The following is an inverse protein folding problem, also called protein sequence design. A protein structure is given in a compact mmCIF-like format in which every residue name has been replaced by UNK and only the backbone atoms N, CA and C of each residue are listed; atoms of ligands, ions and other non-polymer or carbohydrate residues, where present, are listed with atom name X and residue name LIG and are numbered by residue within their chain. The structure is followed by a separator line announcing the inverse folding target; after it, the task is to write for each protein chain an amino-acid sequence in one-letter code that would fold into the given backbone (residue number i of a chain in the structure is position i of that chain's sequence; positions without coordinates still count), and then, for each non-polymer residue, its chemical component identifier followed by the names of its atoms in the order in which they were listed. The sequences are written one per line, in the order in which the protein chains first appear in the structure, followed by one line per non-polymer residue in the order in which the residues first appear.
data_IF_988298619448
#
_entry.id   IF_988298619448
#
_cell.length_a   1.000
_cell.length_b   1.000
_cell.length_c   1.000
_cell.angle_alpha   90.00
_cell.angle_beta   90.00
_cell.angle_gamma   90.00
#
_symmetry.space_group_name_H-M   'P 1'
#
loop_
_entity.id
_entity.type
_entity.pdbx_description
1 polymer ?
#
# COMPACT_ATOMS: atom_id res chain seq x y z
N UNK A 1 18.55 24.94 22.34
CA UNK A 1 17.05 25.75 22.69
C UNK A 1 16.35 25.47 20.93
N UNK A 2 15.44 24.22 21.56
CA UNK A 2 14.29 24.18 20.33
C UNK A 2 12.68 24.14 21.30
N UNK A 3 12.45 25.21 21.55
CA UNK A 3 11.05 25.20 22.16
C UNK A 3 10.24 25.15 20.89
N UNK A 4 10.05 23.94 20.21
CA UNK A 4 8.89 23.40 18.98
C UNK A 4 7.77 22.68 19.84
N UNK A 5 6.69 23.91 20.17
CA UNK A 5 5.24 23.23 20.70
C UNK A 5 4.94 23.04 19.67
N UNK A 6 4.34 21.71 20.23
CA UNK A 6 3.40 20.90 19.66
C UNK A 6 2.51 21.74 19.36
N UNK A 7 2.06 21.51 17.52
CA UNK A 7 0.88 22.08 16.82
C UNK A 7 -0.57 21.80 17.85
N UNK A 8 -1.23 23.15 17.87
CA UNK A 8 -2.64 22.55 19.14
C UNK A 8 -4.14 21.63 18.47
N UNK A 9 -3.90 21.20 17.08
CA UNK A 9 -4.40 20.41 16.42
C UNK A 9 -4.10 18.94 16.92
N UNK A 10 -2.90 18.40 17.41
CA UNK A 10 -2.80 17.38 18.32
C UNK A 10 -3.21 16.96 19.40
N UNK A 11 -3.34 18.59 20.39
CA UNK A 11 -3.84 17.85 21.55
C UNK A 11 -5.54 17.49 21.68
N UNK A 12 -5.82 17.98 20.81
CA UNK A 12 -7.36 17.71 20.27
C UNK A 12 -7.75 16.55 19.70
N UNK A 13 -6.87 15.27 19.28
CA UNK A 13 -7.20 14.22 19.11
C UNK A 13 -7.58 13.25 20.70
N UNK A 14 -8.93 13.52 21.10
CA UNK A 14 -9.43 12.58 21.71
C UNK A 14 -9.18 10.92 21.27
N UNK A 15 -8.78 10.77 22.60
CA UNK A 15 -8.27 8.75 22.84
C UNK A 15 -9.56 8.38 22.13
N UNK A 16 -9.44 7.37 21.12
CA UNK A 16 -10.47 6.52 20.80
C UNK A 16 -10.87 5.72 21.91
N UNK A 17 -12.34 6.03 21.92
CA UNK A 17 -12.97 5.09 23.09
C UNK A 17 -13.24 3.62 22.73
N UNK A 18 -11.76 2.78 22.70
CA UNK A 18 -12.15 1.00 22.53
C UNK A 18 -12.82 0.89 23.46
N UNK A 19 -14.27 -0.09 23.08
CA UNK A 19 -15.14 -0.38 24.02
C UNK A 19 -13.92 -1.89 24.19
N UNK A 20 -14.36 -2.03 25.83
CA UNK A 20 -13.50 -3.35 26.07
C UNK A 20 -15.15 -4.37 26.55
N UNK A 21 -14.69 -5.37 26.38
CA UNK A 21 -15.74 -6.89 26.79
C UNK A 21 -16.06 -6.31 28.18
N UNK A 22 -17.45 -6.98 28.64
CA UNK A 22 -18.11 -6.99 29.73
C UNK A 22 -16.79 -7.81 30.65
N UNK A 23 -16.61 -8.55 30.14
CA UNK A 23 -15.42 -9.54 31.37
C UNK A 23 -14.20 -8.34 31.77
N UNK A 24 -13.95 -7.68 30.66
CA UNK A 24 -12.29 -6.66 31.24
C UNK A 24 -12.87 -5.75 31.84
N UNK A 25 -13.95 -5.15 32.09
CA UNK A 25 -14.74 -4.21 32.28
C UNK A 25 -14.87 -4.70 34.19
N UNK A 26 -15.74 -5.89 34.39
CA UNK A 26 -15.82 -6.76 35.80
C UNK A 26 -14.40 -6.87 36.50
N UNK A 27 -13.00 -6.99 35.80
CA UNK A 27 -11.56 -7.38 36.10
C UNK A 27 -11.06 -5.96 36.61
N UNK A 28 -11.71 -4.79 36.12
CA UNK A 28 -10.98 -3.36 36.41
C UNK A 28 -11.77 -2.88 37.58
N UNK A 29 -13.42 -3.23 37.61
CA UNK A 29 -14.15 -3.14 38.62
C UNK A 29 -13.83 -3.74 40.10
N UNK A 30 -12.81 -4.35 40.01
CA UNK A 30 -12.86 -5.01 41.38
C UNK A 30 -11.50 -4.40 41.76
N UNK A 31 -10.69 -3.32 41.09
CA UNK A 31 -9.47 -2.41 41.68
C UNK A 31 -10.06 -1.88 42.91
N UNK A 32 -9.98 -1.59 44.03
CA UNK A 32 -10.08 -0.72 45.10
C UNK A 32 -10.08 1.00 44.72
N UNK A 33 -10.87 1.59 44.62
CA UNK A 33 -10.62 3.01 44.33
C UNK A 33 -9.90 3.50 45.34
N UNK A 34 -8.87 3.37 45.02
CA UNK A 34 -8.11 4.23 45.97
C UNK A 34 -8.54 5.86 45.80
N UNK A 35 -9.20 5.95 46.79
CA UNK A 35 -9.44 7.60 46.95
C UNK A 35 -8.30 8.12 46.96
N UNK A 36 -7.71 9.14 46.22
CA UNK A 36 -6.20 9.78 45.34
C UNK A 36 -6.68 10.81 46.41
N UNK A 37 -5.66 10.54 47.78
CA UNK A 37 -4.99 11.58 48.65
C UNK A 37 -4.71 12.91 48.03
N UNK A 38 -4.73 14.08 48.41
CA UNK A 38 -4.66 15.37 47.18
C UNK A 38 -2.98 15.96 47.80
N UNK A 39 -2.37 15.45 48.10
CA UNK A 39 -0.64 15.47 48.81
C UNK A 39 -0.22 14.29 47.97
N UNK A 40 -0.30 13.64 46.76
CA UNK A 40 0.95 12.88 45.77
C UNK A 40 1.54 13.98 45.21
N UNK A 41 3.14 13.62 45.70
CA UNK A 41 4.48 14.78 44.95
C UNK A 41 3.59 13.96 43.64
N UNK A 42 4.12 14.66 42.51
CA UNK A 42 4.18 14.91 40.98
C UNK A 42 5.08 13.36 40.97
N UNK A 43 4.65 12.14 41.11
CA UNK A 43 5.56 11.20 40.47
C UNK A 43 6.73 11.29 39.62
N UNK A 44 7.63 11.44 39.03
CA UNK A 44 8.56 11.11 38.08
C UNK A 44 7.86 9.59 37.16
N UNK A 45 7.27 10.86 35.54
CA UNK A 45 6.16 9.60 35.26
C UNK A 45 6.63 8.21 35.13
N UNK A 46 6.12 7.17 35.99
CA UNK A 46 7.32 5.96 36.21
C UNK A 46 7.50 5.68 34.45
N UNK A 47 8.81 5.93 34.18
CA UNK A 47 9.36 4.82 33.12
C UNK A 47 9.72 3.42 33.68
N UNK A 48 9.28 2.21 32.78
CA UNK A 48 10.19 1.05 32.98
C UNK A 48 11.47 0.98 33.36
N UNK A 49 11.91 0.06 34.08
CA UNK A 49 12.99 -0.23 34.08
C UNK A 49 14.01 -0.57 32.94
N UNK A 50 15.34 0.03 32.50
CA UNK A 50 15.69 -0.65 31.33
C UNK A 50 16.45 -1.68 31.64
N UNK A 51 15.98 -2.69 30.24
CA UNK A 51 16.10 -3.97 30.08
C UNK A 51 14.91 -4.89 30.23
N UNK A 52 13.84 -4.76 31.17
CA UNK A 52 12.39 -5.07 31.64
C UNK A 52 11.73 -5.80 30.11
N UNK A 53 11.04 -7.23 29.94
CA UNK A 53 10.62 -7.46 28.88
C UNK A 53 9.70 -6.79 28.50
N UNK A 54 9.00 -5.83 29.34
CA UNK A 54 8.10 -4.51 28.46
C UNK A 54 8.65 -3.03 27.85
N UNK A 55 10.28 -3.01 28.22
CA UNK A 55 10.77 -1.86 28.04
C UNK A 55 11.48 -1.70 26.63
N UNK A 56 11.45 -0.89 26.29
CA UNK A 56 12.10 -0.65 24.59
C UNK A 56 12.57 1.01 24.61
N UNK A 57 13.37 1.86 24.16
CA UNK A 57 13.94 2.66 24.15
C UNK A 57 13.91 3.47 22.91
N UNK A 58 13.77 4.74 23.14
CA UNK A 58 13.39 5.63 22.17
C UNK A 58 15.02 5.61 21.47
N UNK A 59 14.32 6.00 19.34
CA UNK A 59 15.63 5.83 18.73
C UNK A 59 16.19 7.26 18.85
N UNK A 60 15.89 8.50 19.15
CA UNK A 60 16.19 9.46 19.20
C UNK A 60 16.88 10.00 20.90
N UNK A 61 15.76 9.63 21.93
CA UNK A 61 16.53 10.14 23.43
C UNK A 61 16.89 9.10 24.06
N UNK A 62 17.01 8.21 23.73
CA UNK A 62 17.56 7.19 24.32
C UNK A 62 16.89 6.41 25.83
N UNK A 63 15.72 7.34 25.88
CA UNK A 63 14.87 7.03 27.25
C UNK A 63 14.28 5.79 26.93
N UNK A 64 14.06 5.06 27.68
CA UNK A 64 12.89 3.39 28.24
C UNK A 64 11.42 4.05 28.85
N UNK A 65 11.16 3.51 27.49
CA UNK A 65 9.81 3.47 27.15
C UNK A 65 8.79 2.28 27.53
N UNK A 66 7.67 2.25 27.87
CA UNK A 66 6.91 0.72 27.96
C UNK A 66 6.44 0.20 26.15
N UNK A 67 6.64 -1.01 25.93
CA UNK A 67 6.49 -1.57 24.48
C UNK A 67 5.24 -1.44 24.15
N UNK A 68 3.89 -1.19 25.12
CA UNK A 68 2.78 -0.95 24.85
C UNK A 68 2.66 0.56 23.95
N UNK A 69 3.59 1.18 24.20
CA UNK A 69 3.62 2.87 24.00
C UNK A 69 3.61 2.58 22.30
N UNK A 70 2.56 3.03 21.35
CA UNK A 70 3.28 3.30 20.26
C UNK A 70 4.47 4.95 19.74
N UNK A 71 4.73 5.69 20.77
CA UNK A 71 5.77 6.93 20.50
C UNK A 71 6.71 7.09 22.10
N UNK A 72 7.87 7.46 21.79
CA UNK A 72 8.16 7.77 22.93
C UNK A 72 7.70 9.29 23.39
N UNK A 73 7.42 9.61 24.70
CA UNK A 73 7.16 11.35 25.37
C UNK A 73 7.61 12.32 24.76
N UNK A 74 8.66 12.26 24.10
CA UNK A 74 9.55 13.04 23.14
C UNK A 74 8.79 12.99 21.42
N UNK A 75 7.67 12.16 21.11
CA UNK A 75 7.03 12.09 20.34
C UNK A 75 7.72 11.49 19.19
N UNK A 76 9.44 11.16 19.43
CA UNK A 76 9.74 10.58 18.74
C UNK A 76 9.47 8.89 18.07
N UNK A 77 9.74 8.13 17.73
CA UNK A 77 9.47 6.38 17.41
C UNK A 77 10.69 5.61 18.08
N UNK A 78 10.08 4.65 18.77
CA UNK A 78 11.09 3.70 19.42
C UNK A 78 11.87 2.65 18.84
N UNK A 79 12.77 2.17 19.24
CA UNK A 79 13.72 1.32 18.21
C UNK A 79 13.01 0.27 17.98
N UNK A 80 13.71 -0.21 16.46
CA UNK A 80 13.14 -0.96 16.11
C UNK A 80 11.91 -0.78 15.27
N UNK A 81 10.92 -0.45 15.92
CA UNK A 81 9.16 0.45 15.14
C UNK A 81 9.74 0.94 14.03
N UNK A 82 10.57 1.86 13.49
CA UNK A 82 10.76 2.29 12.16
C UNK A 82 10.99 1.05 10.58
N UNK A 83 11.98 0.19 11.37
CA UNK A 83 11.85 -1.36 10.75
C UNK A 83 10.55 -1.71 10.85
N UNK A 84 9.66 -2.34 11.44
CA UNK A 84 8.84 -2.48 11.34
C UNK A 84 7.43 -2.10 10.38
N UNK A 85 7.64 -0.71 10.57
CA UNK A 85 6.69 -0.25 9.37
C UNK A 85 6.98 -0.29 8.18
N UNK A 86 8.85 -0.18 8.21
CA UNK A 86 9.32 0.07 6.79
C UNK A 86 8.59 -1.58 6.60
N UNK A 87 8.93 -2.68 7.22
CA UNK A 87 8.51 -4.08 6.64
C UNK A 87 7.35 -3.94 6.40
N UNK A 88 6.10 -3.57 6.98
CA UNK A 88 4.60 -3.26 6.83
C UNK A 88 4.93 -2.59 5.81
N UNK A 89 4.75 -1.60 5.29
CA UNK A 89 5.00 -0.99 4.28
C UNK A 89 5.66 -1.41 3.11
N UNK A 90 6.70 -2.04 2.52
CA UNK A 90 7.24 -2.87 2.17
C UNK A 90 6.43 -4.31 1.43
N UNK A 91 5.38 -5.07 2.26
CA UNK A 91 4.82 -6.05 2.65
C UNK A 91 3.15 -5.13 1.70
N UNK A 92 2.63 -4.69 1.97
CA UNK A 92 1.62 -3.71 1.57
C UNK A 92 2.24 -3.13 0.02
N UNK A 93 3.29 -2.80 -0.53
CA UNK A 93 4.22 -2.17 -1.71
C UNK A 93 3.39 -3.68 -2.76
N UNK A 94 4.62 -4.79 -2.36
CA UNK A 94 4.30 -6.09 -2.82
C UNK A 94 3.02 -6.49 -3.04
N UNK A 95 2.17 -6.37 -1.60
CA UNK A 95 0.25 -6.90 -2.47
C UNK A 95 -0.14 -6.01 -3.42
N UNK A 96 0.10 -4.70 -3.28
CA UNK A 96 -0.26 -3.55 -4.46
C UNK A 96 0.06 -3.89 -5.84
N UNK A 97 1.60 -4.48 -5.86
CA UNK A 97 1.48 -4.75 -6.98
C UNK A 97 1.05 -6.35 -7.92
N UNK A 98 0.65 -7.20 -6.48
CA UNK A 98 0.25 -8.03 -7.24
C UNK A 98 -1.21 -7.99 -7.37
N UNK A 99 -2.07 -7.17 -6.69
CA UNK A 99 -3.40 -6.56 -7.28
C UNK A 99 -2.65 -6.16 -8.70
N UNK A 100 -2.09 -5.61 -9.24
CA UNK A 100 -2.10 -4.67 -10.19
C UNK A 100 -1.52 -5.99 -11.37
N UNK A 101 -1.31 -6.56 -11.43
CA UNK A 101 -0.26 -7.78 -12.06
C UNK A 101 -1.55 -8.62 -12.21
N UNK A 102 -2.50 -9.00 -11.39
CA UNK A 102 -3.77 -9.89 -11.65
C UNK A 102 -4.51 -9.11 -12.17
N UNK A 103 -4.82 -7.75 -12.16
CA UNK A 103 -5.96 -7.24 -12.92
C UNK A 103 -5.31 -6.73 -14.24
N UNK A 104 -4.37 -6.63 -14.41
CA UNK A 104 -3.52 -6.42 -15.69
C UNK A 104 -3.81 -7.65 -16.61
N UNK A 105 -3.26 -9.44 -16.07
CA UNK A 105 -3.84 -10.73 -16.56
C UNK A 105 -5.24 -10.60 -16.80
N UNK A 106 -5.63 -10.12 -16.08
CA UNK A 106 -7.56 -10.46 -16.35
C UNK A 106 -8.21 -9.36 -17.26
N UNK A 107 -7.01 -7.95 -17.69
CA UNK A 107 -7.60 -7.22 -19.03
C UNK A 107 -7.06 -7.93 -20.42
N UNK A 108 -5.84 -8.62 -20.27
CA UNK A 108 -4.82 -8.89 -21.18
C UNK A 108 -6.03 -11.15 -21.95
N UNK A 109 -6.47 -11.16 -21.01
CA UNK A 109 -7.22 -12.65 -21.08
C UNK A 109 -7.96 -12.36 -22.59
N UNK A 110 -9.32 -11.67 -22.41
CA UNK A 110 -9.86 -11.09 -23.63
C UNK A 110 -9.74 -10.91 -24.85
N UNK A 111 -8.34 -10.23 -24.93
CA UNK A 111 -7.43 -9.64 -26.04
C UNK A 111 -6.66 -11.05 -26.65
N UNK A 112 -6.45 -12.11 -26.19
CA UNK A 112 -5.99 -13.03 -26.39
C UNK A 112 -7.02 -13.87 -27.60
N UNK A 113 -8.16 -13.11 -27.61
CA UNK A 113 -9.27 -13.84 -29.00
C UNK A 113 -9.20 -12.88 -29.98
N UNK A 114 -9.46 -12.01 -29.30
CA UNK A 114 -8.85 -10.70 -30.65
C UNK A 114 -8.27 -10.53 -31.83
N UNK A 115 -7.56 -11.41 -31.88
CA UNK A 115 -6.05 -12.00 -33.07
C UNK A 115 -7.22 -13.00 -33.88
N UNK A 116 -7.86 -13.62 -33.33
CA UNK A 116 -8.34 -14.57 -34.12
C UNK A 116 -9.69 -14.36 -34.56
N UNK A 117 -10.58 -13.55 -34.02
CA UNK A 117 -11.40 -12.74 -34.55
C UNK A 117 -10.84 -11.64 -35.60
N UNK A 118 -9.60 -11.24 -35.69
CA UNK A 118 -9.32 -10.00 -36.86
C UNK A 118 -8.42 -11.25 -38.12
N UNK A 119 -8.37 -12.60 -37.87
CA UNK A 119 -7.93 -13.15 -38.79
C UNK A 119 -9.16 -13.95 -39.82
N UNK A 120 -10.37 -13.55 -39.28
CA UNK A 120 -11.44 -14.01 -40.40
C UNK A 120 -11.87 -12.71 -41.25
N UNK A 121 -11.19 -11.50 -40.82
CA UNK A 121 -11.32 -10.42 -41.59
C UNK A 121 -10.02 -10.05 -42.67
N UNK A 122 -8.75 -10.69 -42.02
CA UNK A 122 -7.55 -10.65 -42.45
C UNK A 122 -7.50 -11.93 -43.87
N UNK A 123 -8.03 -13.15 -43.49
CA UNK A 123 -7.75 -14.34 -44.43
C UNK A 123 -9.04 -14.49 -45.31
N UNK A 124 -10.21 -13.75 -44.92
CA UNK A 124 -11.73 -13.67 -45.44
C UNK A 124 -11.53 -13.25 -46.87
N UNK A 125 -11.01 -12.05 -47.07
CA UNK A 125 -10.49 -11.72 -48.41
C UNK A 125 -9.14 -11.53 -49.13
N UNK A 126 -8.57 -12.08 -48.12
CA UNK A 126 -7.23 -12.66 -48.73
C UNK A 126 -7.86 -14.01 -49.67
N UNK A 127 -8.30 -14.88 -49.19
CA UNK A 127 -8.98 -15.82 -50.09
C UNK A 127 -9.35 -15.70 -51.67
N UNK A 128 -10.66 -14.81 -50.72
CA UNK A 128 -11.70 -14.13 -51.93
C UNK A 128 -10.84 -13.44 -53.25
N UNK A 129 -9.72 -12.82 -52.91
CA UNK A 129 -8.94 -12.26 -54.03
C UNK A 129 -7.61 -12.99 -54.53
N UNK A 130 -7.52 -14.13 -53.63
CA UNK A 130 -6.79 -15.10 -54.42
C UNK A 130 -7.80 -15.79 -55.56
N UNK A 131 -8.64 -16.26 -55.36
CA UNK A 131 -9.71 -17.11 -56.22
C UNK A 131 -10.34 -16.27 -56.91
N UNK A 132 -10.39 -14.83 -57.08
CA UNK A 132 -10.93 -13.70 -58.01
C UNK A 132 -10.04 -13.51 -59.25
N UNK A 133 -10.12 -13.89 -60.35
CA UNK A 133 -9.45 -13.22 -61.87
C UNK A 133 -9.50 -11.43 -61.91
N UNK A 134 -10.19 -10.72 -61.26
CA UNK A 134 -10.28 -9.49 -60.92
C UNK A 134 -10.68 -8.91 -59.84
N UNK A 135 -9.91 -8.67 -58.47
CA UNK A 135 -10.55 -8.43 -56.98
C UNK A 135 -11.02 -7.16 -57.07
N UNK A 136 -12.23 -6.72 -56.59
CA UNK A 136 -12.68 -5.45 -56.06
C UNK A 136 -12.12 -4.60 -55.40
N UNK A 137 -12.46 -3.28 -55.35
CA UNK A 137 -11.40 -2.13 -54.42
C UNK A 137 -12.46 -3.07 -53.32
N UNK A 138 -13.73 -3.23 -52.73
CA UNK A 138 -14.20 -3.39 -51.58
C UNK A 138 -13.89 -4.57 -51.13
N UNK A 139 -13.03 -5.20 -51.81
CA UNK A 139 -12.40 -6.54 -50.78
C UNK A 139 -11.63 -5.87 -50.27
N UNK A 140 -10.78 -4.96 -50.19
CA UNK A 140 -9.42 -4.41 -49.75
C UNK A 140 -10.48 -3.90 -48.58
N UNK A 141 -11.57 -3.16 -48.43
CA UNK A 141 -12.29 -2.44 -48.06
C UNK A 141 -12.55 -3.70 -46.21
N UNK A 142 -12.47 -4.94 -46.98
CA UNK A 142 -12.94 -5.67 -45.43
C UNK A 142 -11.57 -6.01 -44.87
N UNK A 143 -10.48 -5.57 -44.86
CA UNK A 143 -8.93 -5.68 -44.20
C UNK A 143 -9.14 -4.30 -43.32
N UNK A 144 -10.15 -3.25 -43.33
CA UNK A 144 -10.05 -2.13 -42.44
C UNK A 144 -10.11 -2.47 -40.87
N UNK A 145 -11.47 -3.43 -40.54
CA UNK A 145 -11.90 -3.52 -39.06
C UNK A 145 -10.34 -5.03 -38.80
N UNK A 146 -10.39 -5.34 -39.78
CA UNK A 146 -9.32 -6.32 -39.58
C UNK A 146 -7.81 -5.90 -38.62
N UNK A 147 -7.20 -4.86 -39.23
CA UNK A 147 -6.03 -3.88 -38.80
C UNK A 147 -6.77 -3.22 -37.87
N UNK A 148 -8.17 -2.83 -37.51
CA UNK A 148 -8.22 -1.97 -36.52
C UNK A 148 -8.41 -2.31 -35.34
N UNK A 149 -9.27 -3.73 -35.23
CA UNK A 149 -9.09 -4.75 -34.12
C UNK A 149 -7.07 -4.98 -33.84
N UNK A 150 -6.62 -5.77 -34.61
CA UNK A 150 -5.30 -5.98 -34.52
C UNK A 150 -4.49 -4.95 -34.00
N UNK A 151 -4.77 -3.69 -34.30
CA UNK A 151 -3.50 -2.63 -33.79
C UNK A 151 -4.57 -1.87 -32.64
N UNK A 152 -5.91 -2.01 -32.49
CA UNK A 152 -6.08 -1.82 -31.06
C UNK A 152 -5.97 -2.59 -29.71
N UNK A 153 -5.52 -4.03 -30.35
CA UNK A 153 -5.15 -4.63 -29.31
C UNK A 153 -4.06 -4.57 -29.23
N UNK A 154 -3.19 -4.82 -29.77
CA UNK A 154 -1.76 -4.50 -29.48
C UNK A 154 -1.68 -3.12 -28.64
N UNK A 155 -1.94 -1.83 -28.86
CA UNK A 155 -1.89 -0.62 -27.99
C UNK A 155 -2.50 -0.83 -26.45
N UNK A 156 -3.65 -1.54 -26.82
CA UNK A 156 -4.47 -2.06 -25.19
C UNK A 156 -3.33 -2.98 -24.22
N UNK A 157 -2.44 -4.00 -24.98
CA UNK A 157 -1.15 -5.02 -24.45
C UNK A 157 -0.37 -3.92 -24.10
N UNK A 158 0.16 -2.97 -25.01
CA UNK A 158 1.76 -2.33 -25.00
C UNK A 158 1.00 -0.92 -23.37
N UNK A 159 0.30 -0.73 -23.80
CA UNK A 159 -0.54 -0.09 -22.20
C UNK A 159 -0.58 -0.65 -21.12
N UNK A 160 -0.94 -2.23 -20.78
CA UNK A 160 -1.24 -2.62 -19.46
C UNK A 160 0.12 -3.73 -19.16
N UNK A 161 0.74 -3.70 -20.46
CA UNK A 161 2.32 -3.81 -20.13
C UNK A 161 3.13 -3.03 -19.53
N UNK A 162 2.70 -1.60 -19.81
CA UNK A 162 3.70 -0.39 -19.33
C UNK A 162 3.41 0.08 -17.97
N UNK A 163 2.14 -0.02 -17.65
CA UNK A 163 1.56 -0.02 -16.47
C UNK A 163 1.80 -1.19 -15.67
N UNK A 164 2.46 -2.66 -15.72
CA UNK A 164 2.95 -3.71 -15.01
C UNK A 164 4.46 -3.26 -14.81
N UNK A 165 5.01 -2.50 -15.80
CA UNK A 165 6.55 -2.51 -16.16
C UNK A 165 6.41 -1.09 -14.78
N UNK A 166 6.18 -0.40 -14.98
CA UNK A 166 6.19 0.62 -14.17
C UNK A 166 5.93 0.43 -12.65
N UNK A 167 5.02 -0.48 -12.44
CA UNK A 167 4.97 -0.91 -11.03
C UNK A 167 5.67 -1.93 -10.33
N UNK A 168 6.26 -2.65 -11.66
CA UNK A 168 7.68 -3.60 -11.36
C UNK A 168 9.20 -2.73 -10.65
N UNK A 169 9.11 -1.79 -11.86
CA UNK A 169 10.18 -0.42 -11.64
C UNK A 169 10.01 -0.13 -10.14
N UNK A 170 9.06 0.43 -10.25
CA UNK A 170 8.77 1.39 -8.60
C UNK A 170 9.04 0.44 -7.51
N UNK A 171 8.93 -1.09 -7.52
CA UNK A 171 9.44 -2.17 -6.44
C UNK A 171 10.60 -2.09 -6.10
N UNK A 172 11.08 -2.49 -7.61
CA UNK A 172 12.53 -2.82 -7.65
C UNK A 172 13.54 -1.90 -6.72
N UNK A 173 12.98 -0.93 -7.13
CA UNK A 173 13.98 0.73 -6.84
C UNK A 173 13.42 1.22 -5.15
N UNK A 174 12.36 0.28 -4.45
CA UNK A 174 11.73 1.17 -3.33
C UNK A 174 12.64 0.39 -2.01
N UNK A 175 13.20 1.42 -1.53
CA UNK A 175 14.82 1.26 -0.81
C UNK A 175 14.06 1.98 0.50
N UNK A 176 14.66 1.75 1.70
CA UNK A 176 14.58 2.65 2.77
C UNK A 176 14.46 4.05 2.83
N UNK A 177 15.25 4.96 1.95
CA UNK A 177 15.28 5.88 2.05
C UNK A 177 13.96 6.66 1.08
N UNK A 178 13.52 5.67 0.37
CA UNK A 178 11.89 5.98 -0.56
C UNK A 178 10.57 6.34 0.75
N UNK A 179 11.15 5.22 1.81
CA UNK A 179 10.06 4.86 2.70
C UNK A 179 10.08 6.35 3.19
N UNK A 180 11.21 7.17 3.99
CA UNK A 180 11.33 7.94 4.88
C UNK A 180 10.78 9.24 4.16
N UNK A 181 11.10 9.63 2.84
CA UNK A 181 10.61 10.66 2.03
C UNK A 181 9.07 10.51 1.88
N UNK A 182 8.72 9.46 1.87
CA UNK A 182 7.41 8.88 1.68
C UNK A 182 6.29 9.56 2.64
N UNK A 183 6.99 9.33 3.94
CA UNK A 183 6.57 9.50 5.47
C UNK A 183 6.70 10.75 5.77
N UNK A 184 7.30 11.39 5.03
CA UNK A 184 7.98 12.59 6.46
C UNK A 184 8.35 12.66 7.47
N UNK A 185 8.71 11.54 7.51
CA UNK A 185 9.61 11.20 9.04
C UNK A 185 11.05 11.97 9.21
#
# INVERSE_FOLDING_TARGET
MLDDEFPEEVKRLKPRKVRFSRDVERFLGSAPSHQMDDKCHPRPALRPEPGGQNSICCAACGQTEYLSRGYCRCGHYLHGQIEDEYLAWERDLRGMHEIIARDAERKVKPLRWLPLVAMTFILGPLLVALFSTTPSLTTFLWWLPGFAIVGGAALADKFIARHKAESAAFLENADFETFLLVRNV
#
